data_IF_375628121093
#
_entry.id   IF_375628121093
#
_cell.length_a   1.000
_cell.length_b   1.000
_cell.length_c   1.000
_cell.angle_alpha   90.00
_cell.angle_beta   90.00
_cell.angle_gamma   90.00
#
_symmetry.space_group_name_H-M   'P 1'
#
loop_
_entity.id
_entity.type
_entity.pdbx_description
1 polymer ?
#
# COMPACT_ATOMS: atom_id res chain seq x y z
N UNK A 1 -31.53 -21.55 5.79
CA UNK A 1 -31.33 -22.56 4.86
C UNK A 1 -30.42 -23.70 5.11
N UNK A 2 -30.85 -24.93 4.36
CA UNK A 2 -29.78 -25.83 4.42
C UNK A 2 -28.41 -25.60 3.48
N UNK A 3 -27.92 -25.98 3.92
CA UNK A 3 -25.97 -26.06 2.83
C UNK A 3 -26.91 -26.38 1.43
N UNK A 4 -26.28 -25.75 0.62
CA UNK A 4 -26.18 -26.50 -0.82
C UNK A 4 -25.30 -27.80 -1.29
N UNK A 5 -24.21 -28.52 -0.63
CA UNK A 5 -23.65 -29.10 -0.85
C UNK A 5 -23.71 -30.14 0.08
N UNK A 6 -23.87 -30.23 1.26
CA UNK A 6 -24.40 -31.66 2.14
C UNK A 6 -25.86 -31.80 2.16
N UNK A 7 -26.73 -30.41 2.00
CA UNK A 7 -27.86 -30.81 2.32
C UNK A 7 -28.57 -31.17 3.93
N UNK A 8 -27.58 -31.37 4.74
CA UNK A 8 -27.97 -32.18 6.09
C UNK A 8 -27.90 -30.93 7.09
N UNK A 9 -27.04 -29.98 7.10
CA UNK A 9 -26.88 -28.79 7.84
C UNK A 9 -26.94 -27.53 7.59
N UNK A 10 -27.38 -26.51 8.79
CA UNK A 10 -27.50 -25.32 8.50
C UNK A 10 -26.46 -24.79 7.69
N UNK A 11 -26.80 -23.74 6.57
CA UNK A 11 -25.82 -22.81 5.80
C UNK A 11 -25.15 -21.56 6.25
N UNK A 12 -23.88 -21.70 7.08
CA UNK A 12 -23.56 -20.60 7.77
C UNK A 12 -22.04 -19.67 7.53
N UNK A 13 -22.08 -20.33 6.29
CA UNK A 13 -20.86 -19.14 5.04
C UNK A 13 -21.33 -18.97 4.31
N UNK A 14 -21.28 -17.63 3.56
CA UNK A 14 -21.65 -16.86 2.02
C UNK A 14 -20.33 -17.27 1.51
N UNK A 15 -19.81 -17.65 0.64
CA UNK A 15 -18.82 -17.60 -0.36
C UNK A 15 -19.27 -17.19 -1.81
N UNK A 16 -18.79 -16.27 -2.10
CA UNK A 16 -18.87 -15.47 -3.61
C UNK A 16 -17.63 -15.37 -4.19
N UNK A 17 -17.72 -16.37 -5.29
CA UNK A 17 -16.47 -16.50 -6.45
C UNK A 17 -16.98 -16.19 -7.83
N UNK A 18 -15.95 -15.29 -8.13
CA UNK A 18 -16.01 -14.61 -9.76
C UNK A 18 -15.32 -16.06 -10.42
N UNK A 19 -15.83 -16.56 -11.36
CA UNK A 19 -15.37 -17.31 -12.33
C UNK A 19 -15.58 -16.89 -13.87
N UNK A 20 -14.73 -16.21 -14.42
CA UNK A 20 -14.72 -15.50 -15.82
C UNK A 20 -15.39 -13.89 -15.25
N UNK A 21 -16.16 -13.56 -15.76
CA UNK A 21 -16.99 -12.13 -16.07
C UNK A 21 -18.18 -12.67 -14.94
N UNK A 22 -18.63 -14.00 -14.54
CA UNK A 22 -19.72 -13.90 -13.60
C UNK A 22 -19.23 -14.11 -12.24
N UNK A 23 -20.39 -13.63 -11.53
CA UNK A 23 -20.25 -14.16 -10.21
C UNK A 23 -21.14 -15.39 -9.65
N UNK A 24 -20.77 -16.15 -8.70
CA UNK A 24 -21.34 -17.30 -8.19
C UNK A 24 -21.28 -17.04 -7.03
N UNK A 25 -22.68 -16.93 -6.46
CA UNK A 25 -23.01 -17.19 -4.60
C UNK A 25 -23.43 -18.43 -4.16
N UNK A 26 -22.67 -18.65 -3.32
CA UNK A 26 -22.78 -20.33 -2.57
C UNK A 26 -23.08 -20.10 -1.17
N UNK A 27 -23.88 -20.95 -0.79
CA UNK A 27 -24.38 -20.81 0.69
C UNK A 27 -24.12 -22.13 1.02
N UNK A 28 -22.93 -22.79 1.34
CA UNK A 28 -22.23 -23.95 2.62
C UNK A 28 -22.46 -23.72 4.01
N UNK A 29 -22.32 -25.02 5.01
CA UNK A 29 -22.25 -25.11 6.45
C UNK A 29 -20.58 -24.99 6.28
N UNK A 30 -20.32 -24.59 7.88
CA UNK A 30 -18.72 -24.64 7.76
C UNK A 30 -17.72 -25.79 7.83
N UNK A 31 -17.83 -26.98 7.77
CA UNK A 31 -16.76 -28.40 7.56
C UNK A 31 -17.12 -28.36 5.90
N UNK A 32 -18.26 -27.86 5.16
CA UNK A 32 -18.46 -27.79 3.33
C UNK A 32 -17.10 -27.33 2.67
N UNK A 33 -17.34 -26.09 3.79
CA UNK A 33 -16.40 -24.55 2.87
C UNK A 33 -15.08 -24.68 3.26
N UNK A 34 -14.52 -25.74 5.16
CA UNK A 34 -13.62 -26.44 5.09
C UNK A 34 -12.78 -27.20 4.15
N UNK A 35 -13.55 -28.09 3.34
CA UNK A 35 -13.21 -28.84 2.70
C UNK A 35 -12.99 -28.55 1.34
N UNK A 36 -14.02 -27.30 0.72
CA UNK A 36 -13.27 -26.74 -0.01
C UNK A 36 -12.08 -25.74 -0.45
N UNK A 37 -11.33 -25.71 0.83
CA UNK A 37 -10.67 -25.11 1.02
C UNK A 37 -10.71 -22.96 1.03
N UNK A 38 -12.03 -22.92 1.10
CA UNK A 38 -12.05 -21.37 0.80
C UNK A 38 -11.99 -21.07 2.42
N UNK A 39 -12.04 -21.69 3.47
CA UNK A 39 -11.64 -20.76 4.70
C UNK A 39 -10.14 -21.60 5.45
N UNK A 40 -9.24 -20.06 5.83
CA UNK A 40 -8.24 -20.66 6.61
C UNK A 40 -8.05 -21.41 7.38
N UNK A 41 -7.03 -21.93 7.38
CA UNK A 41 -6.68 -23.29 8.47
C UNK A 41 -6.76 -22.62 9.67
N UNK A 42 -7.35 -23.28 10.73
CA UNK A 42 -7.24 -23.11 11.99
C UNK A 42 -5.79 -23.08 12.43
N UNK A 43 -5.59 -21.48 12.90
CA UNK A 43 -4.73 -21.19 13.71
C UNK A 43 -3.97 -22.03 15.11
N UNK A 44 -3.12 -21.91 15.22
CA UNK A 44 -2.64 -22.82 16.84
C UNK A 44 -3.29 -22.33 18.09
N UNK A 45 -3.81 -23.16 18.56
CA UNK A 45 -4.18 -22.55 19.79
C UNK A 45 -3.52 -21.88 20.83
N UNK A 46 -2.63 -21.25 20.64
CA UNK A 46 -1.08 -20.53 21.39
C UNK A 46 -1.72 -19.30 21.21
N UNK A 47 -2.45 -18.75 19.70
CA UNK A 47 -2.54 -17.74 19.71
C UNK A 47 -4.15 -17.08 19.49
N UNK A 48 -5.10 -18.29 20.69
CA UNK A 48 -6.11 -17.33 20.91
C UNK A 48 -6.27 -16.29 21.44
N UNK A 49 -5.49 -16.16 22.37
CA UNK A 49 -5.85 -14.84 23.41
C UNK A 49 -5.42 -13.61 22.92
N UNK A 50 -4.99 -13.85 21.29
CA UNK A 50 -4.84 -12.23 20.46
C UNK A 50 -6.12 -11.89 19.81
N UNK A 51 -6.90 -12.48 19.12
CA UNK A 51 -7.49 -12.74 18.35
C UNK A 51 -9.15 -12.35 19.06
N UNK A 52 -9.40 -13.17 20.35
CA UNK A 52 -10.63 -12.91 20.89
C UNK A 52 -10.89 -11.36 21.12
N UNK A 53 -10.03 -10.70 20.93
CA UNK A 53 -10.56 -8.93 21.22
C UNK A 53 -11.02 -8.55 19.86
N UNK A 54 -10.41 -9.36 18.86
CA UNK A 54 -10.56 -8.53 17.18
C UNK A 54 -12.03 -9.03 16.49
N UNK A 55 -12.93 -8.92 17.04
CA UNK A 55 -14.30 -9.11 16.07
C UNK A 55 -14.72 -7.50 15.68
N UNK A 56 -14.73 -7.32 14.55
CA UNK A 56 -15.20 -8.13 13.52
C UNK A 56 -13.99 -6.71 12.14
N UNK A 57 -13.27 -7.97 12.05
CA UNK A 57 -13.08 -7.48 10.27
C UNK A 57 -12.48 -8.54 9.66
N UNK A 58 -13.77 -9.19 9.40
CA UNK A 58 -13.62 -10.59 8.24
C UNK A 58 -13.61 -9.61 6.74
N UNK A 59 -12.14 -9.58 6.86
CA UNK A 59 -11.90 -9.97 5.42
C UNK A 59 -10.23 -10.17 5.14
N UNK A 60 -9.22 -11.20 4.86
CA UNK A 60 -8.12 -10.98 4.74
C UNK A 60 -6.88 -10.76 5.41
N UNK A 61 -6.58 -11.53 6.21
CA UNK A 61 -5.47 -11.55 7.25
C UNK A 61 -4.47 -12.75 5.96
N UNK A 62 -3.92 -12.34 4.96
CA UNK A 62 -2.45 -12.99 4.45
C UNK A 62 -1.43 -12.74 5.41
N UNK A 63 -1.22 -14.31 5.12
CA UNK A 63 0.45 -14.11 5.98
C UNK A 63 1.44 -13.19 5.21
N UNK A 64 1.22 -11.99 5.09
CA UNK A 64 2.41 -10.85 4.69
C UNK A 64 4.04 -11.29 5.06
N UNK A 65 4.68 -12.26 5.68
CA UNK A 65 5.98 -12.37 6.24
C UNK A 65 6.64 -13.06 4.86
N UNK A 66 5.61 -14.83 4.85
CA UNK A 66 5.56 -15.45 4.38
C UNK A 66 5.66 -14.87 2.28
N UNK A 67 4.67 -14.35 2.25
CA UNK A 67 4.07 -13.74 0.80
C UNK A 67 5.43 -12.58 0.51
N UNK A 68 5.79 -11.89 1.31
CA UNK A 68 6.90 -10.78 1.37
C UNK A 68 8.29 -11.47 0.88
N UNK A 69 8.65 -12.85 1.48
CA UNK A 69 9.72 -13.44 1.05
C UNK A 69 9.49 -14.09 -0.49
N UNK A 70 8.57 -14.44 -0.73
CA UNK A 70 7.98 -15.18 -2.26
C UNK A 70 8.25 -13.79 -3.01
N UNK A 71 7.54 -12.86 -2.68
CA UNK A 71 7.54 -11.77 -3.70
C UNK A 71 9.19 -11.09 -3.41
N UNK A 72 9.87 -11.12 -2.96
CA UNK A 72 11.33 -10.51 -2.35
C UNK A 72 12.28 -11.55 -3.37
N UNK A 73 11.75 -12.73 -3.21
CA UNK A 73 12.74 -13.75 -4.46
C UNK A 73 12.16 -14.02 -5.31
N UNK A 74 11.35 -13.53 -6.30
CA UNK A 74 10.60 -13.27 -7.37
C UNK A 74 11.23 -11.72 -7.99
N UNK A 75 11.17 -11.03 -7.34
CA UNK A 75 11.93 -9.51 -7.61
C UNK A 75 13.36 -9.45 -8.17
N UNK A 76 14.06 -10.39 -7.74
CA UNK A 76 15.23 -11.04 -7.70
C UNK A 76 16.14 -11.17 -8.90
N UNK A 77 15.35 -10.76 -10.19
CA UNK A 77 15.74 -10.73 -11.49
C UNK A 77 15.98 -10.20 -13.12
N UNK A 78 17.03 -9.54 -13.09
CA UNK A 78 17.81 -9.23 -14.09
C UNK A 78 17.68 -7.70 -13.67
N UNK A 79 18.88 -7.34 -14.24
CA UNK A 79 19.76 -6.19 -14.76
C UNK A 79 19.36 -4.32 -15.04
N UNK A 80 20.39 -3.98 -14.51
CA UNK A 80 20.18 -2.58 -15.31
C UNK A 80 20.50 -1.32 -14.31
N UNK A 81 21.55 -1.45 -13.54
CA UNK A 81 22.48 -0.37 -12.27
C UNK A 81 23.55 -1.22 -11.68
N UNK A 82 24.90 0.32 -11.60
CA UNK A 82 25.86 -0.39 -11.58
C UNK A 82 25.87 -0.86 -9.78
N UNK A 83 26.95 -2.17 -10.15
CA UNK A 83 26.88 -2.92 -8.85
C UNK A 83 28.15 -2.15 -8.08
N UNK A 84 27.27 -1.74 -7.02
CA UNK A 84 27.70 -1.07 -5.89
C UNK A 84 27.58 -1.90 -5.18
N UNK A 85 28.19 -3.43 -4.33
CA UNK A 85 28.11 -3.94 -3.71
C UNK A 85 26.76 -4.04 -2.66
N UNK A 86 25.98 -5.42 -2.93
CA UNK A 86 24.46 -5.66 -2.13
C UNK A 86 24.74 -5.86 -0.60
N UNK A 87 26.17 -5.64 -0.42
CA UNK A 87 26.52 -6.14 1.07
C UNK A 87 26.87 -5.03 1.97
N UNK A 88 27.30 -4.02 1.23
CA UNK A 88 27.53 -2.61 2.27
C UNK A 88 26.59 -1.72 2.87
N UNK A 89 25.58 -1.93 2.37
CA UNK A 89 24.34 -1.34 3.30
C UNK A 89 23.84 -1.69 4.68
N UNK A 90 24.88 -1.33 5.46
CA UNK A 90 24.39 -1.86 7.06
C UNK A 90 24.01 -1.15 7.84
N UNK A 91 22.65 -1.20 8.60
CA UNK A 91 22.13 -0.17 9.79
C UNK A 91 23.14 -0.22 10.53
N UNK A 92 24.07 1.09 10.95
CA UNK A 92 24.95 1.50 12.02
C UNK A 92 24.24 1.59 13.76
N UNK A 93 23.32 1.19 14.22
CA UNK A 93 22.75 0.76 15.38
C UNK A 93 23.05 -0.79 15.50
N UNK A 94 22.50 -1.58 14.44
CA UNK A 94 21.95 -2.87 14.95
C UNK A 94 22.77 -3.55 14.13
N UNK A 95 23.75 -3.27 13.02
CA UNK A 95 24.75 -3.74 12.15
C UNK A 95 23.80 -4.67 10.73
N UNK A 96 22.56 -4.69 11.11
CA UNK A 96 22.32 -5.41 9.91
C UNK A 96 22.38 -5.18 8.65
N UNK A 97 22.49 -6.06 7.93
CA UNK A 97 22.51 -5.91 6.85
C UNK A 97 21.52 -6.20 5.56
N UNK A 98 21.78 -5.73 4.25
CA UNK A 98 20.29 -5.29 3.51
C UNK A 98 19.79 -6.84 3.28
N UNK A 99 20.95 -7.95 2.72
CA UNK A 99 20.87 -9.16 2.56
C UNK A 99 19.81 -9.95 3.83
N UNK A 100 20.45 -9.59 5.03
CA UNK A 100 19.63 -10.51 6.18
C UNK A 100 18.09 -9.34 6.35
N UNK A 101 17.95 -8.72 5.71
CA UNK A 101 16.40 -7.81 5.45
C UNK A 101 15.87 -8.36 4.71
N UNK A 102 16.49 -8.92 3.35
CA UNK A 102 15.65 -9.35 2.27
C UNK A 102 15.24 -10.83 3.44
N UNK A 103 15.92 -11.31 3.62
CA UNK A 103 15.52 -13.26 4.06
C UNK A 103 14.14 -12.73 5.07
N UNK A 104 15.14 -12.18 5.85
CA UNK A 104 13.67 -11.82 7.39
C UNK A 104 12.44 -11.14 6.82
N UNK A 105 12.65 -10.52 6.16
CA UNK A 105 11.65 -9.24 5.97
C UNK A 105 10.85 -8.64 6.89
N UNK A 106 11.85 -8.09 8.17
CA UNK A 106 11.67 -7.40 9.03
C UNK A 106 13.13 -6.81 9.61
N UNK A 107 12.77 -5.38 10.34
CA UNK A 107 13.55 -4.58 10.26
C UNK A 107 14.32 -4.75 11.63
N UNK A 108 15.25 -4.73 12.19
CA UNK A 108 16.21 -5.01 13.25
C UNK A 108 15.65 -3.48 14.03
N UNK A 109 16.09 -2.20 13.98
CA UNK A 109 15.93 -1.54 15.03
C UNK A 109 15.15 -0.02 14.16
N UNK A 110 14.69 1.02 14.20
CA UNK A 110 14.35 2.23 13.83
C UNK A 110 15.02 2.64 12.73
N UNK A 111 16.37 2.93 12.85
CA UNK A 111 17.58 3.25 12.26
C UNK A 111 17.58 2.09 11.00
N UNK A 112 17.01 1.63 10.74
CA UNK A 112 17.17 0.49 9.81
C UNK A 112 16.24 1.23 8.16
N UNK A 113 15.77 1.31 8.97
CA UNK A 113 14.41 2.39 8.19
C UNK A 113 15.38 3.10 7.24
N UNK A 114 15.64 4.61 7.78
CA UNK A 114 16.72 5.68 7.55
C UNK A 114 17.84 4.57 6.62
N UNK A 115 18.53 4.11 6.88
CA UNK A 115 19.71 3.59 6.53
C UNK A 115 19.37 2.73 5.22
N UNK A 116 18.30 2.41 5.01
CA UNK A 116 17.97 1.18 4.09
C UNK A 116 16.76 2.07 2.86
N UNK A 117 16.66 3.51 3.28
CA UNK A 117 15.86 4.10 2.74
C UNK A 117 16.25 4.44 1.04
N UNK A 118 17.11 4.44 0.44
CA UNK A 118 17.56 4.77 -0.71
C UNK A 118 16.95 3.60 -1.84
N UNK A 119 16.98 2.34 -1.19
CA UNK A 119 16.63 0.94 -1.46
C UNK A 119 15.08 0.52 -1.32
N UNK A 120 14.49 1.24 -0.15
CA UNK A 120 13.27 1.15 -0.13
C UNK A 120 12.18 1.71 -0.83
N UNK A 121 12.72 2.47 -1.19
CA UNK A 121 11.73 3.74 -2.31
C UNK A 121 11.15 3.16 -3.42
N UNK A 122 12.11 2.20 -4.39
CA UNK A 122 11.65 1.79 -5.21
C UNK A 122 10.57 0.86 -5.14
N UNK A 123 11.05 0.14 -3.85
CA UNK A 123 10.15 -1.05 -3.72
C UNK A 123 8.74 -0.58 -3.04
N UNK A 124 8.56 0.24 -2.23
CA UNK A 124 7.52 0.70 -2.03
C UNK A 124 7.00 1.07 -2.88
N UNK A 125 7.55 1.91 -3.80
CA UNK A 125 6.32 2.30 -5.12
C UNK A 125 5.70 1.42 -5.68
N UNK A 126 6.27 0.17 -5.54
CA UNK A 126 5.79 -1.11 -6.54
C UNK A 126 4.58 -2.04 -5.85
N UNK A 127 4.98 -1.83 -4.51
CA UNK A 127 3.98 -2.34 -3.59
C UNK A 127 2.71 -1.54 -3.20
N UNK A 128 2.90 -0.70 -2.98
CA UNK A 128 1.66 0.54 -2.81
C UNK A 128 1.67 1.87 -4.06
N UNK A 129 2.16 1.63 -4.95
CA UNK A 129 2.21 2.66 -5.94
C UNK A 129 2.63 3.90 -5.90
N UNK A 130 3.14 4.52 -4.03
CA UNK A 130 3.42 5.88 -4.62
C UNK A 130 4.60 5.88 -3.34
N UNK A 131 5.37 6.51 -3.22
CA UNK A 131 5.77 6.56 -2.22
C UNK A 131 5.45 7.40 -0.68
N UNK A 132 4.60 7.97 -1.06
CA UNK A 132 3.97 9.10 -0.15
C UNK A 132 2.33 9.14 -0.29
N UNK A 133 1.69 8.62 0.98
CA UNK A 133 0.46 8.42 1.14
C UNK A 133 0.12 9.51 1.47
N UNK A 134 -0.75 10.37 0.02
CA UNK A 134 -1.58 11.18 0.62
C UNK A 134 -3.02 11.50 1.07
N UNK A 135 -3.23 10.50 1.59
CA UNK A 135 -4.84 9.94 2.36
C UNK A 135 -5.82 9.65 1.50
N UNK A 136 -6.88 9.33 1.64
CA UNK A 136 -7.94 9.33 0.91
C UNK A 136 -8.71 10.52 0.43
N UNK A 137 -7.94 10.82 -0.55
CA UNK A 137 -9.02 11.86 -1.34
C UNK A 137 -10.22 11.19 -2.22
N UNK A 138 -11.48 11.96 -2.10
CA UNK A 138 -12.40 11.22 -2.86
C UNK A 138 -11.91 11.34 -4.14
N UNK A 139 -12.29 10.16 -4.64
CA UNK A 139 -12.10 9.83 -6.05
C UNK A 139 -12.51 10.74 -7.19
N UNK A 140 -12.95 11.71 -7.07
CA UNK A 140 -13.30 12.97 -7.72
C UNK A 140 -13.81 14.28 -6.54
N UNK A 141 -13.20 14.22 -6.42
CA UNK A 141 -12.70 16.01 -5.66
C UNK A 141 -11.97 16.72 -7.13
N UNK A 142 -12.57 17.45 -7.62
CA UNK A 142 -12.54 18.87 -8.73
C UNK A 142 -11.38 19.60 -7.83
N UNK A 143 -11.40 19.85 -6.68
CA UNK A 143 -10.48 20.76 -5.91
C UNK A 143 -8.76 19.92 -6.22
N UNK A 144 -8.87 18.82 -6.32
CA UNK A 144 -7.66 18.03 -5.78
C UNK A 144 -6.52 18.39 -6.75
N UNK A 145 -7.09 18.70 -8.38
CA UNK A 145 -6.06 19.01 -9.34
C UNK A 145 -5.58 20.37 -9.21
N UNK A 146 -6.47 21.25 -8.56
CA UNK A 146 -6.30 22.58 -8.34
C UNK A 146 -5.18 22.45 -7.58
N UNK A 147 -5.36 22.03 -6.23
CA UNK A 147 -4.40 22.24 -5.20
C UNK A 147 -3.26 21.39 -5.61
N UNK A 148 -3.09 20.59 -6.71
CA UNK A 148 -1.99 20.11 -6.82
C UNK A 148 -1.21 21.47 -7.91
N UNK A 149 -2.12 21.76 -9.28
CA UNK A 149 -1.57 22.57 -9.72
C UNK A 149 -1.45 23.99 -9.10
N UNK A 150 -1.48 24.19 -8.18
CA UNK A 150 -1.25 25.69 -6.84
C UNK A 150 0.29 25.48 -6.59
N UNK A 151 0.21 23.83 -6.05
CA UNK A 151 1.92 23.19 -5.60
C UNK A 151 2.98 23.76 -6.73
N UNK A 152 2.47 23.26 -7.98
CA UNK A 152 3.84 23.73 -9.05
C UNK A 152 3.90 24.38 -9.01
N UNK A 153 3.27 25.65 -9.21
CA UNK A 153 3.03 27.11 -9.61
C UNK A 153 3.86 27.86 -8.77
N UNK A 154 3.84 27.28 -7.84
CA UNK A 154 4.36 27.83 -6.17
C UNK A 154 5.85 27.62 -6.29
N UNK A 155 6.06 26.15 -7.15
CA UNK A 155 7.87 25.91 -6.68
C UNK A 155 8.27 26.22 -8.10
N UNK A 156 7.54 27.04 -9.19
CA UNK A 156 7.69 27.52 -10.33
C UNK A 156 8.18 28.97 -10.58
N UNK A 157 7.93 29.69 -9.53
CA UNK A 157 7.41 31.17 -9.03
C UNK A 157 8.91 31.31 -8.32
N UNK A 158 9.15 30.44 -7.51
CA UNK A 158 10.83 30.43 -6.70
C UNK A 158 11.61 30.15 -7.32
N UNK A 159 11.93 29.32 -8.86
CA UNK A 159 12.55 29.12 -9.34
C UNK A 159 12.65 30.39 -10.46
N UNK A 160 12.18 31.20 -10.70
CA UNK A 160 11.40 32.11 -11.29
C UNK A 160 12.33 33.25 -10.81
N UNK A 161 11.93 33.25 -9.78
CA UNK A 161 12.65 34.59 -8.37
C UNK A 161 14.24 34.13 -8.17
N UNK A 162 14.57 32.61 -8.37
CA UNK A 162 16.10 32.41 -8.21
C UNK A 162 16.59 32.55 -9.24
N UNK A 163 16.18 32.43 -10.76
CA UNK A 163 16.29 32.99 -12.12
C UNK A 163 16.73 34.56 -12.39
N UNK A 164 16.41 35.29 -11.50
CA UNK A 164 15.77 36.92 -12.03
C UNK A 164 14.81 36.82 -12.98
N UNK A 165 13.54 36.29 -13.01
CA UNK A 165 13.00 36.39 -14.56
C UNK A 165 11.68 37.26 -13.62
N UNK A 166 11.63 37.99 -13.15
CA UNK A 166 10.91 38.92 -13.14
C UNK A 166 9.55 39.10 -13.57
N UNK A 167 9.51 39.23 -14.48
CA UNK A 167 8.58 39.58 -15.91
C UNK A 167 7.48 38.21 -15.20
N UNK A 168 8.40 36.72 -16.01
CA UNK A 168 7.71 35.34 -15.96
C UNK A 168 6.97 35.53 -13.90
N UNK A 169 7.86 35.59 -13.30
CA UNK A 169 7.77 35.65 -11.64
C UNK A 169 6.09 35.95 -11.54
N UNK A 170 5.63 37.58 -11.92
CA UNK A 170 4.71 38.61 -11.81
C UNK A 170 3.72 37.62 -12.74
N UNK A 171 3.94 37.26 -13.64
CA UNK A 171 2.35 36.60 -14.56
C UNK A 171 2.15 35.20 -13.72
N UNK A 172 2.98 34.28 -13.16
CA UNK A 172 2.94 33.20 -12.23
C UNK A 172 2.11 33.48 -10.78
N UNK A 173 2.90 34.85 -10.75
CA UNK A 173 1.71 35.22 -9.19
C UNK A 173 0.60 35.88 -9.05
N UNK A 174 -0.04 36.23 -10.49
CA UNK A 174 -1.01 36.51 -10.72
C UNK A 174 -1.84 35.41 -11.13
N UNK A 175 -1.07 34.35 -11.54
CA UNK A 175 -2.19 32.89 -11.71
C UNK A 175 -2.23 31.80 -10.50
N UNK A 176 -1.33 32.16 -9.95
CA UNK A 176 -1.57 31.72 -8.22
C UNK A 176 -2.75 32.86 -7.63
N UNK A 177 -2.66 33.54 -7.73
CA UNK A 177 -4.22 34.28 -6.98
C UNK A 177 -5.15 34.58 -7.34
N UNK A 178 -5.17 33.82 -8.95
CA UNK A 178 -6.83 33.79 -9.44
C UNK A 178 -7.23 32.56 -9.55
N UNK A 179 -6.12 30.97 -9.39
CA UNK A 179 -6.47 29.78 -8.65
C UNK A 179 -6.96 29.75 -7.23
N UNK A 180 -6.52 30.90 -6.34
CA UNK A 180 -6.94 30.69 -5.46
C UNK A 180 -8.10 31.46 -5.01
N UNK A 181 -8.69 32.31 -5.65
CA UNK A 181 -9.98 32.96 -5.74
C UNK A 181 -10.83 31.84 -5.73
N UNK A 182 -10.13 31.25 -6.91
CA UNK A 182 -11.20 30.11 -7.51
C UNK A 182 -11.75 29.10 -6.66
N UNK A 183 -10.36 28.42 -5.84
CA UNK A 183 -10.67 27.87 -4.61
C UNK A 183 -12.05 28.12 -3.86
N UNK A 184 -10.92 29.89 -3.41
CA UNK A 184 -12.22 29.96 -2.19
C UNK A 184 -13.22 30.44 -2.16
N UNK A 185 -13.92 30.53 -3.75
CA UNK A 185 -15.30 31.23 -3.77
C UNK A 185 -16.26 30.34 -4.14
N UNK A 186 -15.92 28.93 -4.42
CA UNK A 186 -16.77 27.48 -4.11
C UNK A 186 -16.70 26.88 -2.69
N UNK A 187 -16.10 27.25 -1.70
CA UNK A 187 -16.37 26.93 -0.33
C UNK A 187 -17.36 27.79 0.77
N UNK A 188 -17.93 28.79 -0.33
CA UNK A 188 -19.43 29.48 0.39
C UNK A 188 -20.84 29.55 -0.21
#
# INVERSE_FOLDING_TARGET
MLCERCKKRPATVHITKVVGDQKVELHLCEECARELGELPPPFPEEFKPFVEGLQPFSSTFFPLPEMLQSFFGSLGGKEGSPREREDDLRCPKCGMTWREFREKGKFGCSECYEAFRPRLAPLFRRIHGASEHRGKSPARDPSSHLKKRLEELRAELRRKVEEEAYEEAARIRDEIRSLENELGGRTG
#
